data_IF_345178648056
#
_entry.id   IF_345178648056
#
_cell.length_a   1.000
_cell.length_b   1.000
_cell.length_c   1.000
_cell.angle_alpha   90.00
_cell.angle_beta   90.00
_cell.angle_gamma   90.00
#
_symmetry.space_group_name_H-M   'P 1'
#
loop_
_entity.id
_entity.type
_entity.pdbx_description
1 polymer ?
#
# COMPACT_ATOMS: atom_id res chain seq x y z
N UNK A 1 18.26 -8.05 -53.43
CA UNK A 1 17.62 -6.85 -52.80
C UNK A 1 16.54 -7.21 -52.33
N UNK A 2 16.29 -7.15 -51.11
CA UNK A 2 14.70 -6.69 -50.14
C UNK A 2 15.49 -6.89 -48.41
N UNK A 3 16.18 -5.38 -48.10
CA UNK A 3 15.81 -4.82 -46.99
C UNK A 3 15.16 -5.58 -45.31
N UNK A 4 16.82 -5.26 -44.60
CA UNK A 4 16.02 -5.31 -43.45
C UNK A 4 14.34 -5.15 -42.48
N UNK A 5 14.32 -6.34 -42.17
CA UNK A 5 13.38 -5.60 -40.58
C UNK A 5 13.29 -6.34 -39.17
N UNK A 6 14.91 -5.50 -38.76
CA UNK A 6 15.05 -5.86 -37.34
C UNK A 6 15.06 -4.35 -37.06
N UNK A 7 13.58 -4.33 -36.00
CA UNK A 7 13.07 -3.31 -35.38
C UNK A 7 12.05 -3.89 -34.83
N UNK A 8 11.81 -4.86 -33.92
CA UNK A 8 10.76 -5.37 -32.61
C UNK A 8 11.85 -6.17 -31.55
N UNK A 9 12.72 -5.63 -30.85
CA UNK A 9 13.44 -6.25 -30.04
C UNK A 9 13.93 -5.08 -28.85
N UNK A 10 13.49 -5.34 -28.16
CA UNK A 10 13.99 -4.69 -26.80
C UNK A 10 13.73 -3.01 -26.18
N UNK A 11 12.30 -2.70 -25.71
CA UNK A 11 12.08 -1.81 -24.59
C UNK A 11 10.92 -2.57 -23.43
N UNK A 12 11.95 -3.54 -22.61
CA UNK A 12 11.08 -3.87 -21.55
C UNK A 12 12.27 -3.79 -20.51
N UNK A 13 12.80 -2.64 -19.67
CA UNK A 13 13.23 -2.72 -18.39
C UNK A 13 12.28 -1.42 -17.77
N UNK A 14 11.72 -1.97 -16.74
CA UNK A 14 10.84 -1.36 -15.66
C UNK A 14 9.44 -2.04 -15.73
N UNK A 15 8.50 -1.86 -14.55
CA UNK A 15 7.52 -2.47 -14.65
C UNK A 15 6.13 -1.46 -15.53
N UNK A 16 5.64 -1.84 -16.41
CA UNK A 16 4.71 -1.62 -16.70
C UNK A 16 4.42 0.14 -17.16
N UNK A 17 5.50 0.86 -18.01
CA UNK A 17 5.07 2.03 -18.56
C UNK A 17 5.74 2.08 -20.19
N UNK A 18 4.38 2.33 -21.03
CA UNK A 18 5.42 2.43 -22.76
C UNK A 18 5.56 3.45 -22.73
N UNK A 19 6.84 3.75 -23.61
CA UNK A 19 7.10 5.21 -23.21
C UNK A 19 7.43 5.18 -25.43
N UNK A 20 7.54 6.42 -25.72
CA UNK A 20 7.64 6.52 -26.97
C UNK A 20 8.37 8.59 -27.29
N UNK A 21 9.47 8.26 -28.16
CA UNK A 21 9.83 9.55 -28.44
C UNK A 21 8.87 10.68 -28.89
N UNK A 22 8.85 11.57 -28.27
CA UNK A 22 8.07 12.83 -28.35
C UNK A 22 8.77 14.23 -28.61
N UNK A 23 7.88 15.14 -28.95
CA UNK A 23 8.48 16.72 -29.74
C UNK A 23 8.01 17.40 -28.66
N UNK A 24 8.73 18.88 -28.16
CA UNK A 24 8.18 20.00 -27.82
C UNK A 24 7.30 20.16 -26.97
N UNK A 25 6.17 20.24 -28.00
CA UNK A 25 4.90 20.29 -28.11
C UNK A 25 4.20 19.56 -27.43
N UNK A 26 4.15 18.02 -27.32
CA UNK A 26 4.02 17.08 -26.92
C UNK A 26 3.85 16.98 -25.06
N UNK A 27 4.76 17.65 -24.53
CA UNK A 27 4.80 17.95 -23.25
C UNK A 27 4.06 18.84 -22.51
N UNK A 28 3.15 19.42 -23.78
CA UNK A 28 1.78 20.28 -23.10
C UNK A 28 0.44 19.34 -22.83
N UNK A 29 0.52 17.62 -23.48
CA UNK A 29 -0.76 17.23 -23.12
C UNK A 29 -0.47 16.07 -21.45
N UNK A 30 -1.87 16.04 -20.91
CA UNK A 30 -1.46 15.46 -19.58
C UNK A 30 -1.92 13.80 -19.54
N UNK A 31 -2.22 13.65 -20.73
CA UNK A 31 -2.41 11.80 -20.42
C UNK A 31 -1.04 11.54 -20.73
N UNK A 32 -0.11 12.01 -20.75
CA UNK A 32 1.47 11.40 -20.89
C UNK A 32 2.06 12.37 -20.24
N UNK A 33 3.28 11.77 -19.48
CA UNK A 33 4.40 12.08 -18.73
C UNK A 33 5.47 12.57 -19.75
N UNK A 34 5.85 13.68 -19.75
CA UNK A 34 7.08 14.15 -20.18
C UNK A 34 8.34 13.86 -19.63
N UNK A 35 9.17 14.00 -20.27
CA UNK A 35 10.51 13.62 -19.54
C UNK A 35 11.54 14.50 -20.78
N UNK A 36 12.95 15.05 -20.40
CA UNK A 36 14.02 15.72 -21.49
C UNK A 36 14.95 14.88 -21.17
N UNK A 37 15.45 13.80 -21.85
CA UNK A 37 17.00 13.00 -21.50
C UNK A 37 17.91 12.90 -22.74
N UNK A 38 19.43 13.81 -22.46
CA UNK A 38 20.09 13.72 -23.47
C UNK A 38 19.16 14.81 -24.56
N UNK A 39 18.65 16.03 -24.57
CA UNK A 39 18.02 16.78 -25.60
C UNK A 39 16.84 16.06 -26.12
N UNK A 40 16.59 14.76 -26.04
CA UNK A 40 14.76 13.87 -26.47
C UNK A 40 14.13 14.30 -25.70
N UNK A 41 12.75 14.51 -26.18
CA UNK A 41 11.80 14.40 -25.58
C UNK A 41 11.32 12.75 -25.22
N UNK A 42 10.79 12.33 -24.13
CA UNK A 42 10.21 10.91 -23.81
C UNK A 42 9.02 11.19 -23.55
N UNK A 43 8.32 11.00 -23.79
CA UNK A 43 6.77 10.35 -23.12
C UNK A 43 6.59 9.47 -22.99
N UNK A 44 5.99 9.14 -21.17
CA UNK A 44 5.36 8.11 -20.82
C UNK A 44 4.29 7.99 -20.77
N UNK A 45 4.06 6.86 -21.13
CA UNK A 45 2.25 6.51 -20.58
C UNK A 45 2.39 5.68 -19.50
N UNK A 46 1.66 6.29 -17.98
CA UNK A 46 1.59 5.09 -17.19
C UNK A 46 0.61 4.14 -17.52
N UNK A 47 1.02 3.53 -17.23
CA UNK A 47 -0.23 1.81 -17.50
C UNK A 47 -1.22 2.11 -16.42
N UNK A 48 -2.58 1.53 -16.43
CA UNK A 48 -3.19 1.61 -15.86
C UNK A 48 -3.29 1.57 -13.82
N UNK A 49 -3.39 3.00 -13.33
CA UNK A 49 -3.06 3.52 -12.11
C UNK A 49 -3.03 1.89 -10.75
N UNK A 50 -1.38 1.91 -10.37
CA UNK A 50 -0.65 0.92 -10.04
C UNK A 50 -1.07 0.70 -8.25
N UNK A 51 -2.00 -0.45 -8.64
CA UNK A 51 -2.59 -1.19 -7.83
C UNK A 51 -2.28 -1.21 -6.75
N UNK A 52 -2.60 -0.86 -5.28
CA UNK A 52 -1.76 -0.63 -4.28
C UNK A 52 -1.62 -1.96 -3.53
N UNK A 53 -0.13 -2.73 -3.34
CA UNK A 53 -0.12 -3.66 -2.71
C UNK A 53 -0.50 -4.10 -1.34
N UNK A 54 -0.01 -3.21 -0.76
CA UNK A 54 -0.16 -2.63 0.74
C UNK A 54 -1.18 -1.37 0.75
N UNK A 55 -2.56 -1.62 1.17
CA UNK A 55 -3.30 -0.32 0.83
C UNK A 55 -3.12 0.26 2.39
N UNK A 56 -3.20 1.82 2.43
CA UNK A 56 -3.11 2.18 3.81
C UNK A 56 -4.81 2.12 3.99
N UNK A 57 -4.69 2.12 5.46
CA UNK A 57 -6.43 2.59 5.96
C UNK A 57 -7.02 3.76 5.74
N UNK A 58 -6.34 4.79 5.77
CA UNK A 58 -6.61 6.52 5.02
C UNK A 58 -6.83 6.52 3.51
N UNK A 59 -6.27 5.50 2.90
CA UNK A 59 -6.66 5.88 1.66
C UNK A 59 -7.86 4.70 1.29
N UNK A 60 -7.67 3.59 2.22
CA UNK A 60 -9.29 2.46 1.40
C UNK A 60 -10.89 3.23 2.36
N UNK A 61 -10.56 4.05 3.27
CA UNK A 61 -11.22 5.13 3.90
C UNK A 61 -12.11 5.79 2.20
N UNK A 62 -11.14 6.53 1.69
CA UNK A 62 -11.34 7.66 1.18
C UNK A 62 -10.69 8.96 1.02
N UNK A 63 -10.20 8.87 2.09
CA UNK A 63 -9.40 10.59 2.80
C UNK A 63 -8.33 10.66 1.50
N UNK A 64 -7.71 9.78 1.12
CA UNK A 64 -6.28 10.21 0.34
C UNK A 64 -6.46 9.42 -1.03
N UNK A 65 -6.13 9.76 -1.86
CA UNK A 65 -5.84 8.70 -3.28
C UNK A 65 -5.39 7.81 -3.08
N UNK A 66 -3.87 7.98 -3.27
CA UNK A 66 -2.96 6.91 -2.89
C UNK A 66 -1.99 6.68 -1.99
N UNK A 67 -2.15 5.76 -0.90
CA UNK A 67 -0.99 5.70 0.07
C UNK A 67 -0.70 4.14 0.18
N UNK A 68 0.53 3.50 -0.16
CA UNK A 68 0.84 2.21 0.45
C UNK A 68 1.23 2.39 1.73
N UNK A 69 0.79 1.57 2.57
CA UNK A 69 1.64 0.99 4.31
C UNK A 69 2.66 0.29 3.96
N UNK A 70 3.96 1.18 4.74
CA UNK A 70 5.06 0.95 5.26
C UNK A 70 5.46 0.44 6.24
N UNK A 71 4.62 -0.04 7.22
CA UNK A 71 4.87 -0.09 8.41
C UNK A 71 3.53 -1.21 8.85
N UNK A 72 4.15 -2.72 8.18
CA UNK A 72 3.28 -3.69 8.33
C UNK A 72 2.39 -4.00 8.40
N UNK A 73 1.10 -3.58 7.71
CA UNK A 73 -0.25 -2.94 8.31
C UNK A 73 -0.50 -2.36 9.26
N UNK A 74 -0.05 -1.97 10.28
CA UNK A 74 -0.04 -1.52 11.46
C UNK A 74 -0.36 0.19 11.26
N UNK A 75 -1.30 0.72 10.57
CA UNK A 75 -1.55 1.76 10.16
C UNK A 75 -1.49 2.59 11.26
N UNK A 76 -2.37 2.05 12.18
CA UNK A 76 -2.63 3.15 13.38
C UNK A 76 -1.52 3.63 14.34
N UNK A 77 -0.34 2.93 14.48
CA UNK A 77 1.14 3.34 15.03
C UNK A 77 1.56 4.10 14.32
N UNK A 78 1.41 4.35 12.91
CA UNK A 78 2.37 4.68 11.56
C UNK A 78 2.49 6.52 11.76
N UNK A 79 3.71 6.86 11.91
CA UNK A 79 4.11 8.55 11.36
C UNK A 79 2.99 9.00 10.55
N UNK A 80 2.82 8.08 9.55
CA UNK A 80 1.83 8.97 8.49
C UNK A 80 0.31 9.44 9.22
N UNK A 81 -0.29 8.14 9.83
CA UNK A 81 -1.43 8.33 10.41
C UNK A 81 -1.44 9.20 11.57
N UNK A 82 -0.50 9.53 12.57
CA UNK A 82 -0.43 10.24 13.37
C UNK A 82 -0.02 11.77 12.71
N UNK A 83 0.16 12.53 11.58
CA UNK A 83 0.06 13.47 11.00
C UNK A 83 -1.37 13.80 10.40
N UNK A 84 -1.79 12.50 9.74
CA UNK A 84 -3.53 12.82 9.58
C UNK A 84 -4.58 12.62 10.52
N UNK A 85 -3.92 12.12 12.39
CA UNK A 85 -4.70 12.41 12.74
C UNK A 85 -4.90 14.19 13.69
N UNK A 86 -3.52 14.57 13.74
CA UNK A 86 -3.26 15.81 13.78
C UNK A 86 -3.72 16.74 12.89
N UNK A 87 -4.50 16.40 11.34
CA UNK A 87 -5.25 17.29 10.68
C UNK A 87 -6.24 17.44 10.75
N UNK A 88 -6.90 16.47 10.74
CA UNK A 88 -8.20 15.80 11.44
C UNK A 88 -8.50 17.08 12.62
N UNK A 89 -7.74 16.80 14.08
CA UNK A 89 -8.12 17.81 15.12
C UNK A 89 -8.21 19.08 14.60
N UNK A 90 -7.17 19.25 13.85
CA UNK A 90 -7.31 20.73 13.19
C UNK A 90 -8.69 21.52 12.04
N UNK A 91 -9.41 20.02 11.87
CA UNK A 91 -10.97 20.05 11.08
C UNK A 91 -10.47 20.15 9.44
N UNK A 92 -9.22 20.21 9.21
CA UNK A 92 -8.63 20.24 8.35
C UNK A 92 -8.99 19.11 7.18
N UNK A 93 -9.32 17.64 7.42
CA UNK A 93 -9.96 17.00 6.93
C UNK A 93 -10.60 15.27 7.75
N UNK A 94 -12.11 14.62 7.44
CA UNK A 94 -12.34 13.86 7.96
C UNK A 94 -11.31 13.01 8.88
N UNK A 95 -11.40 12.29 9.81
CA UNK A 95 -10.94 10.94 10.41
C UNK A 95 -11.05 9.79 9.43
N UNK A 96 -10.08 8.93 9.61
CA UNK A 96 -10.67 7.76 8.61
C UNK A 96 -12.02 6.86 8.73
N UNK A 97 -12.08 6.84 10.32
CA UNK A 97 -13.22 6.55 10.73
C UNK A 97 -14.70 7.34 10.63
N UNK A 98 -14.51 8.23 10.52
CA UNK A 98 -15.73 9.04 10.22
C UNK A 98 -16.19 9.13 8.50
N UNK A 99 -14.79 8.81 7.60
CA UNK A 99 -15.04 8.38 6.63
C UNK A 99 -15.61 7.20 6.10
N UNK A 100 -15.34 6.35 6.86
CA UNK A 100 -16.09 4.75 7.20
C UNK A 100 -17.53 5.13 7.62
N UNK A 101 -17.24 5.68 8.71
CA UNK A 101 -18.89 5.47 9.25
C UNK A 101 -20.00 6.02 8.76
N UNK A 102 -19.89 7.24 7.56
CA UNK A 102 -20.51 7.56 6.15
C UNK A 102 -21.17 6.57 5.39
N UNK A 103 -20.06 5.62 5.32
CA UNK A 103 -20.65 4.68 4.14
C UNK A 103 -22.24 3.94 4.82
N UNK A 104 -22.65 2.63 3.95
CA UNK A 104 -23.87 1.88 4.01
C UNK A 104 -23.32 0.95 5.01
N UNK A 105 -23.76 0.24 5.87
CA UNK A 105 -23.34 -0.42 7.10
C UNK A 105 -23.07 -1.74 6.41
N UNK A 106 -23.31 -2.02 5.11
CA UNK A 106 -22.81 -3.53 4.19
C UNK A 106 -21.05 -2.88 4.11
N UNK A 107 -20.70 -1.59 3.99
CA UNK A 107 -19.55 -1.37 3.61
C UNK A 107 -18.72 -1.17 4.19
N UNK A 108 -19.39 -0.55 5.41
CA UNK A 108 -18.47 -0.55 6.94
C UNK A 108 -17.73 -1.64 7.37
N UNK A 109 -16.68 -1.80 6.46
CA UNK A 109 -15.23 -3.22 6.91
C UNK A 109 -14.97 -2.96 7.49
N UNK A 110 -14.31 -3.71 8.14
CA UNK A 110 -13.59 -3.88 9.62
C UNK A 110 -11.88 -3.50 9.21
N UNK A 111 -11.05 -2.50 10.09
CA UNK A 111 -10.29 -1.77 9.63
C UNK A 111 -8.56 -3.14 9.02
N UNK A 112 -8.94 -4.52 9.35
CA UNK A 112 -7.91 -5.63 9.04
C UNK A 112 -8.86 -5.96 7.54
N UNK A 113 -9.81 -5.90 7.53
CA UNK A 113 -10.19 -5.88 6.20
C UNK A 113 -9.53 -5.02 5.04
N UNK A 114 -9.61 -3.59 5.54
CA UNK A 114 -9.46 -2.84 4.65
C UNK A 114 -7.72 -2.62 4.70
N UNK A 115 -6.88 -2.71 5.57
CA UNK A 115 -5.75 -3.33 5.11
C UNK A 115 -5.15 -4.69 4.38
N UNK A 116 -6.22 -5.45 3.80
CA UNK A 116 -5.51 -6.78 3.89
C UNK A 116 -5.06 -7.55 4.74
N UNK A 117 -4.98 -7.55 6.17
CA UNK A 117 -4.59 -8.16 7.36
C UNK A 117 -5.56 -9.55 7.21
N UNK A 118 -6.69 -9.47 7.02
CA UNK A 118 -7.65 -10.30 7.02
C UNK A 118 -9.00 -10.17 5.25
N UNK A 119 -9.43 -11.30 5.26
CA UNK A 119 -10.55 -11.38 4.34
C UNK A 119 -11.81 -10.52 4.61
N UNK A 120 -12.78 -10.27 3.78
CA UNK A 120 -14.08 -8.99 4.66
C UNK A 120 -14.41 -9.58 5.88
N UNK A 121 -14.80 -8.49 6.52
CA UNK A 121 -15.37 -8.94 7.96
C UNK A 121 -15.91 -6.95 7.87
N UNK A 122 -17.32 -7.39 8.14
CA UNK A 122 -17.96 -5.91 8.94
C UNK A 122 -17.92 -5.64 9.89
N UNK A 123 -17.55 -4.35 10.40
CA UNK A 123 -17.12 -3.72 11.58
C UNK A 123 -19.06 -3.43 12.46
N UNK A 124 -18.93 -4.11 13.28
CA UNK A 124 -19.92 -3.77 14.31
C UNK A 124 -20.10 -2.30 15.36
N UNK A 125 -18.05 -1.92 15.29
CA UNK A 125 -18.30 -1.18 16.99
C UNK A 125 -18.22 0.16 16.17
N UNK A 126 -18.17 0.63 15.42
CA UNK A 126 -18.17 2.19 14.38
C UNK A 126 -16.57 2.52 14.76
N UNK A 127 -15.98 1.76 14.64
CA UNK A 127 -14.31 1.73 14.72
C UNK A 127 -13.94 2.06 15.52
N UNK A 128 -14.73 2.13 16.96
CA UNK A 128 -14.27 2.15 18.35
C UNK A 128 -13.36 0.89 18.39
N UNK A 129 -12.42 0.65 17.87
CA UNK A 129 -11.33 -0.57 17.61
C UNK A 129 -10.72 -0.64 19.08
N UNK A 130 -10.69 0.36 19.97
CA UNK A 130 -10.14 0.09 21.43
C UNK A 130 -10.90 -0.27 22.34
N UNK A 131 -12.46 -0.39 22.00
CA UNK A 131 -13.14 -1.24 22.30
C UNK A 131 -14.08 -2.88 21.93
N UNK A 132 -13.22 -3.15 20.88
CA UNK A 132 -13.65 -4.17 19.85
C UNK A 132 -12.98 -4.92 20.05
N UNK A 133 -13.43 -6.48 21.09
CA UNK A 133 -12.61 -7.57 21.20
C UNK A 133 -11.97 -8.29 20.48
N UNK A 134 -12.59 -8.17 19.25
CA UNK A 134 -11.98 -9.06 17.98
C UNK A 134 -10.13 -8.36 17.59
N UNK A 135 -10.59 -6.95 18.02
CA UNK A 135 -9.10 -6.13 17.28
C UNK A 135 -7.99 -5.95 18.74
N UNK A 136 -8.85 -6.41 19.77
CA UNK A 136 -7.85 -6.55 20.84
C UNK A 136 -7.46 -7.73 20.56
N UNK A 137 -8.05 -8.81 20.56
CA UNK A 137 -7.72 -10.65 20.42
C UNK A 137 -6.80 -10.67 18.96
N UNK A 138 -6.94 -10.27 17.98
CA UNK A 138 -6.07 -9.95 16.76
C UNK A 138 -4.95 -9.57 16.98
N UNK A 139 -4.68 -8.26 17.47
CA UNK A 139 -3.49 -7.60 17.80
C UNK A 139 -2.84 -8.30 19.32
N UNK A 140 -3.59 -8.92 19.71
CA UNK A 140 -2.06 -9.73 21.22
C UNK A 140 -2.50 -11.00 21.07
N UNK A 141 -2.95 -11.56 20.45
CA UNK A 141 -2.96 -13.13 20.33
C UNK A 141 -2.67 -13.52 18.70
N UNK A 142 -3.15 -12.92 17.57
CA UNK A 142 -3.35 -13.29 16.08
C UNK A 142 -1.91 -12.92 15.60
N UNK A 143 -1.12 -11.77 15.84
CA UNK A 143 -0.39 -11.54 15.33
C UNK A 143 1.11 -11.42 15.78
N UNK A 144 1.06 -12.05 16.93
CA UNK A 144 2.02 -12.61 18.01
C UNK A 144 2.37 -14.21 18.19
N UNK A 145 1.40 -14.63 17.59
CA UNK A 145 1.45 -16.19 16.81
C UNK A 145 2.10 -16.55 15.89
N UNK A 146 1.45 -15.39 14.36
CA UNK A 146 2.35 -14.99 13.26
C UNK A 146 3.32 -14.92 13.36
N UNK A 147 4.23 -14.42 14.64
CA UNK A 147 5.76 -14.40 14.38
C UNK A 147 6.37 -15.67 13.68
N UNK A 148 7.35 -15.72 12.68
CA UNK A 148 7.71 -17.00 11.81
C UNK A 148 7.99 -18.01 12.94
N UNK A 149 7.46 -19.06 13.33
CA UNK A 149 8.33 -19.94 13.60
C UNK A 149 9.85 -20.34 13.25
N UNK A 150 10.57 -20.19 14.02
CA UNK A 150 12.15 -20.75 13.31
C UNK A 150 11.65 -21.98 12.89
N UNK A 151 12.42 -22.31 11.58
CA UNK A 151 11.99 -23.58 10.77
C UNK A 151 13.08 -24.40 11.27
N UNK A 152 14.14 -24.45 12.04
CA UNK A 152 15.33 -25.05 12.69
C UNK A 152 15.39 -24.02 14.06
N UNK A 153 15.39 -24.87 15.38
CA UNK A 153 15.44 -24.30 16.36
C UNK A 153 16.46 -25.26 17.31
N UNK A 154 17.90 -24.54 17.88
CA UNK A 154 18.68 -25.60 18.28
C UNK A 154 18.70 -24.95 19.92
N UNK A 155 18.53 -26.07 21.08
CA UNK A 155 18.03 -26.25 22.24
C UNK A 155 19.60 -26.10 22.99
N UNK A 156 19.63 -24.65 23.49
CA UNK A 156 21.22 -24.39 24.30
C UNK A 156 20.59 -24.37 25.62
N UNK A 157 21.19 -25.15 26.63
CA UNK A 157 20.68 -25.30 28.37
C UNK A 157 19.36 -24.45 28.40
N UNK A 158 18.64 -24.86 27.85
CA UNK A 158 17.20 -25.03 28.37
C UNK A 158 16.22 -23.53 27.61
N UNK A 159 17.12 -22.86 26.47
CA UNK A 159 16.68 -21.76 25.43
C UNK A 159 16.90 -22.60 24.10
N UNK A 160 15.47 -22.16 23.62
CA UNK A 160 15.35 -22.18 22.00
C UNK A 160 15.78 -21.02 21.69
N UNK A 161 17.01 -21.79 20.79
CA UNK A 161 17.78 -20.34 19.55
C UNK A 161 17.46 -20.65 18.43
N UNK A 162 16.88 -20.04 17.47
CA UNK A 162 16.46 -19.96 16.25
C UNK A 162 18.28 -19.89 15.07
N UNK A 163 18.22 -20.80 14.39
CA UNK A 163 19.58 -21.34 13.56
C UNK A 163 19.28 -20.14 12.24
N UNK A 164 18.09 -19.55 12.04
CA UNK A 164 18.10 -19.37 10.50
C UNK A 164 17.58 -17.69 10.57
N UNK A 165 17.91 -17.03 11.47
CA UNK A 165 17.23 -15.55 11.47
C UNK A 165 18.71 -14.93 11.19
N UNK A 166 17.91 -14.16 9.94
CA UNK A 166 19.42 -12.95 9.86
C UNK A 166 18.72 -11.53 9.83
N UNK A 167 18.92 -10.82 11.06
CA UNK A 167 18.45 -9.39 10.78
C UNK A 167 19.07 -8.44 9.82
N UNK A 168 19.05 -7.48 9.14
CA UNK A 168 18.89 -6.69 8.05
C UNK A 168 18.74 -5.72 9.07
#
# INVERSE_FOLDING_TARGET
MTKNNKQNMRNRIGYGSSYRKGASRDLKHKAEIGAVLGGQVWMITPDKKGLPSNPCVWMQAGVVEFKNCNNFYDCTTCKYDLGMKKKASQGRQPTWQEAMKRRSGMERICRHSLTNRIGTRRCAYDYECSHCDFDQFFEDVWTTRRGDAPGEVHRVKGFDIPMSYHFH
#
